data_IF_726577272351
#
_entry.id   IF_726577272351
#
_cell.length_a   1.000
_cell.length_b   1.000
_cell.length_c   1.000
_cell.angle_alpha   90.00
_cell.angle_beta   90.00
_cell.angle_gamma   90.00
#
_symmetry.space_group_name_H-M   'P 1'
#
loop_
_entity.id
_entity.type
_entity.pdbx_description
1 polymer ?
#
# COMPACT_ATOMS: atom_id res chain seq x y z
N UNK A 1 -30.39 -4.57 27.88
CA UNK A 1 -28.82 -5.57 27.11
C UNK A 1 -28.30 -6.22 28.14
N UNK A 2 -27.60 -7.14 27.98
CA UNK A 2 -26.77 -7.56 29.19
C UNK A 2 -24.98 -8.10 28.79
N UNK A 3 -24.33 -8.00 29.90
CA UNK A 3 -23.01 -8.07 29.28
C UNK A 3 -22.69 -8.95 28.91
N UNK A 4 -23.78 -10.14 28.36
CA UNK A 4 -23.55 -10.99 27.47
C UNK A 4 -23.92 -11.37 26.33
N UNK A 5 -24.68 -9.82 26.00
CA UNK A 5 -24.69 -9.19 24.64
C UNK A 5 -23.12 -8.50 24.12
N UNK A 6 -22.58 -8.08 24.98
CA UNK A 6 -20.90 -7.24 24.68
C UNK A 6 -19.79 -8.24 24.11
N UNK A 7 -20.25 -9.81 25.10
CA UNK A 7 -19.17 -10.79 24.50
C UNK A 7 -19.39 -11.80 23.24
N UNK A 8 -20.73 -11.65 23.56
CA UNK A 8 -21.29 -12.62 21.94
C UNK A 8 -20.74 -11.58 20.67
N UNK A 9 -21.71 -9.89 20.85
CA UNK A 9 -20.59 -9.18 19.42
C UNK A 9 -19.17 -8.99 19.54
N UNK A 10 -18.49 -9.21 20.84
CA UNK A 10 -17.05 -9.41 20.43
C UNK A 10 -16.59 -10.67 19.79
N UNK A 11 -16.92 -11.56 20.01
CA UNK A 11 -16.69 -12.72 19.58
C UNK A 11 -16.93 -12.61 17.95
N UNK A 12 -18.27 -12.17 17.57
CA UNK A 12 -18.97 -11.95 16.48
C UNK A 12 -17.46 -11.23 15.37
N UNK A 13 -17.07 -10.08 15.80
CA UNK A 13 -16.19 -9.39 15.68
C UNK A 13 -15.00 -10.01 15.04
N UNK A 14 -14.42 -10.81 16.17
CA UNK A 14 -13.50 -12.01 15.87
C UNK A 14 -13.58 -12.45 14.65
N UNK A 15 -14.56 -12.89 14.44
CA UNK A 15 -15.02 -13.91 13.55
C UNK A 15 -15.26 -13.55 11.82
N UNK A 16 -15.33 -12.38 12.68
CA UNK A 16 -15.36 -11.35 10.72
C UNK A 16 -14.01 -10.94 10.52
N UNK A 17 -13.18 -10.46 11.30
CA UNK A 17 -11.86 -9.97 11.06
C UNK A 17 -10.74 -11.62 10.58
N UNK A 18 -11.09 -12.61 11.56
CA UNK A 18 -10.61 -14.21 11.02
C UNK A 18 -11.38 -14.17 9.56
N UNK A 19 -12.35 -14.09 9.11
CA UNK A 19 -12.30 -13.22 7.72
C UNK A 19 -12.15 -12.60 6.45
N UNK A 20 -11.33 -11.68 6.96
CA UNK A 20 -10.64 -10.43 6.19
C UNK A 20 -12.31 -9.06 6.12
N UNK A 21 -13.61 -9.81 6.82
CA UNK A 21 -14.43 -8.55 6.83
C UNK A 21 -14.20 -7.50 7.57
N UNK A 22 -13.27 -6.67 7.34
CA UNK A 22 -13.17 -5.69 8.17
C UNK A 22 -14.04 -4.76 8.86
N UNK A 23 -15.04 -4.35 7.95
CA UNK A 23 -16.10 -3.44 8.49
C UNK A 23 -17.33 -4.37 9.43
N UNK A 24 -17.33 -5.09 8.91
CA UNK A 24 -18.30 -5.86 9.99
C UNK A 24 -17.50 -6.29 11.22
N UNK A 25 -16.38 -6.82 11.55
CA UNK A 25 -15.77 -6.60 12.39
C UNK A 25 -16.05 -5.49 13.71
N UNK A 26 -15.32 -4.50 12.90
CA UNK A 26 -15.11 -2.75 13.62
C UNK A 26 -16.88 -3.03 14.13
N UNK A 27 -17.73 -2.82 13.04
CA UNK A 27 -19.04 -2.79 13.77
C UNK A 27 -19.50 -3.37 14.74
N UNK A 28 -18.99 -4.75 14.72
CA UNK A 28 -19.24 -5.72 15.80
C UNK A 28 -18.30 -4.88 17.44
N UNK A 29 -17.49 -4.98 17.21
CA UNK A 29 -16.61 -4.71 18.17
C UNK A 29 -17.43 -2.93 18.87
N UNK A 30 -17.86 -2.32 17.67
CA UNK A 30 -18.19 -0.68 17.90
C UNK A 30 -19.53 -1.22 18.68
N UNK A 31 -20.83 -2.25 18.74
CA UNK A 31 -21.93 -2.58 19.28
C UNK A 31 -21.17 -3.22 20.75
N UNK A 32 -20.62 -4.01 21.05
CA UNK A 32 -20.00 -4.24 21.91
C UNK A 32 -19.49 -3.33 23.01
N UNK A 33 -18.76 -2.13 22.55
CA UNK A 33 -18.24 -0.98 23.12
C UNK A 33 -19.89 -0.35 24.11
N UNK A 34 -20.50 -0.10 23.00
CA UNK A 34 -22.14 0.19 23.07
C UNK A 34 -22.44 -0.32 24.35
N UNK A 35 -22.64 -1.51 24.07
CA UNK A 35 -23.18 -2.62 25.34
C UNK A 35 -22.80 -2.47 26.34
N UNK A 36 -21.28 -2.20 26.85
CA UNK A 36 -20.27 -1.86 28.28
C UNK A 36 -20.75 -0.54 28.34
N UNK A 37 -21.11 0.36 28.00
CA UNK A 37 -21.65 1.83 28.48
C UNK A 37 -22.54 2.02 29.31
N UNK A 38 -23.61 0.69 28.98
CA UNK A 38 -25.20 0.71 29.57
C UNK A 38 -24.97 0.16 31.04
N UNK A 39 -23.80 -1.01 31.08
CA UNK A 39 -24.24 -2.74 31.81
C UNK A 39 -23.27 -2.35 33.38
N UNK A 40 -22.56 -1.35 33.38
CA UNK A 40 -21.61 -0.67 34.51
C UNK A 40 -21.32 -2.02 35.45
N UNK A 41 -21.17 -2.90 35.41
CA UNK A 41 -20.78 -4.32 36.11
C UNK A 41 -19.62 -5.03 35.01
N UNK A 42 -18.67 -5.22 36.00
CA UNK A 42 -17.46 -6.17 35.55
C UNK A 42 -17.65 -6.83 34.14
N UNK A 43 -17.49 -6.13 32.94
CA UNK A 43 -17.48 -7.00 31.74
C UNK A 43 -16.47 -8.27 31.35
N UNK A 44 -17.32 -8.94 31.21
CA UNK A 44 -16.96 -10.57 30.40
C UNK A 44 -15.26 -9.84 29.44
N UNK A 45 -14.79 -8.89 28.67
CA UNK A 45 -14.02 -8.58 27.90
C UNK A 45 -13.67 -7.31 28.46
N UNK A 46 -12.01 -7.35 28.85
CA UNK A 46 -11.48 -5.94 28.69
C UNK A 46 -11.91 -4.56 27.74
N UNK A 47 -11.66 -3.52 28.19
CA UNK A 47 -12.50 -2.57 26.96
C UNK A 47 -11.12 -2.18 26.25
N UNK A 48 -9.78 -2.01 26.92
CA UNK A 48 -8.71 -1.65 25.65
C UNK A 48 -8.67 -2.54 25.21
N UNK A 49 -8.86 -3.96 25.35
CA UNK A 49 -9.00 -5.14 23.83
C UNK A 49 -10.11 -4.94 23.25
N UNK A 50 -11.20 -4.98 23.28
CA UNK A 50 -12.01 -4.20 22.80
C UNK A 50 -11.91 -3.28 22.01
N UNK A 51 -11.75 -2.14 22.36
CA UNK A 51 -11.21 -0.83 21.72
C UNK A 51 -9.87 -1.01 20.50
N UNK A 52 -9.23 -1.78 21.12
CA UNK A 52 -7.63 -1.97 20.17
C UNK A 52 -8.20 -3.01 18.93
N UNK A 53 -9.07 -3.66 19.32
CA UNK A 53 -9.73 -4.63 18.64
C UNK A 53 -10.53 -3.91 17.25
N UNK A 54 -11.40 -3.16 17.49
CA UNK A 54 -12.32 -2.17 16.62
C UNK A 54 -11.17 -1.06 16.43
N UNK A 55 -10.12 -0.47 16.69
CA UNK A 55 -8.97 0.30 16.18
C UNK A 55 -8.38 -0.49 15.03
N UNK A 56 -7.94 -1.76 15.24
CA UNK A 56 -7.45 -1.99 14.00
C UNK A 56 -7.79 -3.23 12.99
N UNK A 57 -9.51 -3.41 13.07
CA UNK A 57 -10.12 -3.67 12.42
C UNK A 57 -10.65 -2.52 11.73
N UNK A 58 -10.56 -1.25 12.12
CA UNK A 58 -11.15 0.16 10.86
C UNK A 58 -9.48 0.37 10.32
N UNK A 59 -8.63 -0.10 10.79
CA UNK A 59 -7.08 0.39 10.47
C UNK A 59 -7.04 -0.62 9.20
N UNK A 60 -7.75 -2.00 9.26
CA UNK A 60 -7.68 -3.00 8.26
C UNK A 60 -8.62 -2.89 7.32
N UNK A 61 -9.66 -2.16 7.72
CA UNK A 61 -10.91 -1.90 6.31
C UNK A 61 -9.80 -0.58 5.57
N UNK A 62 -9.68 0.35 6.33
CA UNK A 62 -9.14 1.39 5.40
C UNK A 62 -7.79 0.82 4.60
N UNK A 63 -7.18 -0.11 4.67
CA UNK A 63 -5.93 -0.42 3.82
C UNK A 63 -6.75 -1.55 2.37
N UNK A 64 -8.03 -2.10 2.79
CA UNK A 64 -8.41 -2.27 1.77
C UNK A 64 -9.01 -1.28 0.95
N UNK A 65 -9.57 -0.75 1.67
CA UNK A 65 -10.35 0.74 0.87
C UNK A 65 -9.46 1.72 -0.14
N UNK A 66 -8.22 2.04 0.53
CA UNK A 66 -7.41 2.67 -0.12
C UNK A 66 -6.72 1.52 -1.04
N UNK A 67 -6.64 0.57 -0.81
CA UNK A 67 -6.01 -0.20 -2.17
C UNK A 67 -6.93 -0.39 -3.14
N UNK A 68 -8.26 0.07 -3.03
CA UNK A 68 -8.88 0.17 -4.51
C UNK A 68 -8.78 1.41 -4.64
N UNK A 69 -8.53 2.58 -4.50
CA UNK A 69 -7.73 4.04 -5.18
C UNK A 69 -6.69 3.74 -5.63
N UNK A 70 -5.27 3.20 -4.63
CA UNK A 70 -4.15 2.84 -4.93
C UNK A 70 -4.69 2.40 -6.66
N UNK A 71 -5.57 1.67 -6.87
CA UNK A 71 -5.60 1.14 -8.34
C UNK A 71 -6.27 1.45 -9.29
N UNK A 72 -7.06 2.66 -8.94
CA UNK A 72 -7.91 3.13 -9.57
C UNK A 72 -6.43 4.63 -9.70
N UNK A 73 -6.05 5.12 -8.92
CA UNK A 73 -5.33 6.19 -9.48
C UNK A 73 -4.10 6.50 -9.69
N UNK A 74 -3.24 5.45 -9.54
CA UNK A 74 -1.62 5.52 -9.58
C UNK A 74 -1.38 4.85 -11.32
N UNK A 75 -2.55 3.70 -11.01
CA UNK A 75 -2.38 3.52 -12.99
C UNK A 75 -3.02 4.84 -14.07
N UNK A 76 -3.45 5.46 -14.09
CA UNK A 76 -4.14 6.73 -14.32
C UNK A 76 -3.18 7.58 -14.24
N UNK A 77 -2.25 7.82 -13.24
CA UNK A 77 -1.04 9.12 -13.63
C UNK A 77 0.11 8.41 -14.43
N UNK A 78 0.10 7.14 -13.93
CA UNK A 78 1.26 6.38 -15.01
C UNK A 78 0.85 6.65 -16.84
N UNK A 79 -0.56 6.35 -17.14
CA UNK A 79 -0.99 6.92 -18.49
C UNK A 79 -0.57 7.71 -18.68
N UNK A 80 -1.19 8.70 -18.07
CA UNK A 80 -0.92 10.07 -18.69
C UNK A 80 0.14 10.64 -18.65
N UNK A 81 1.03 10.28 -17.76
CA UNK A 81 2.67 10.24 -17.67
C UNK A 81 3.44 9.66 -18.59
N UNK A 82 2.85 8.25 -19.39
CA UNK A 82 3.66 7.49 -20.42
C UNK A 82 3.39 8.47 -21.74
N UNK A 83 2.41 8.76 -21.76
CA UNK A 83 1.83 9.83 -23.00
C UNK A 83 2.39 10.95 -22.95
N UNK A 84 2.49 11.88 -22.29
CA UNK A 84 3.87 12.84 -22.07
C UNK A 84 4.81 12.78 -22.43
N UNK A 85 5.17 11.62 -22.10
CA UNK A 85 6.99 11.07 -22.33
C UNK A 85 7.12 10.81 -23.14
N UNK A 86 6.23 9.60 -23.95
CA UNK A 86 5.79 9.40 -25.36
C UNK A 86 5.81 10.75 -26.49
N UNK A 87 4.97 11.69 -26.28
CA UNK A 87 5.52 13.23 -26.76
C UNK A 87 6.68 13.90 -26.45
N UNK A 88 7.57 13.54 -26.03
CA UNK A 88 8.49 14.53 -25.52
C UNK A 88 9.64 13.88 -26.18
N UNK A 89 9.34 12.52 -27.08
CA UNK A 89 10.39 12.42 -27.93
C UNK A 89 11.45 11.40 -26.74
N UNK A 90 11.26 11.57 -25.54
CA UNK A 90 12.29 10.71 -24.74
C UNK A 90 12.06 9.20 -24.77
N UNK A 91 13.39 8.02 -24.80
CA UNK A 91 13.08 7.39 -25.50
C UNK A 91 14.33 6.30 -24.85
N UNK A 92 14.36 5.14 -24.17
CA UNK A 92 14.80 3.89 -23.30
C UNK A 92 14.69 2.45 -23.84
N UNK A 93 15.25 1.58 -24.23
CA UNK A 93 15.10 -0.11 -24.15
C UNK A 93 14.63 -0.28 -22.80
N UNK A 94 14.74 0.50 -21.97
CA UNK A 94 14.70 -0.09 -20.44
C UNK A 94 13.76 0.99 -19.51
N UNK A 95 12.61 0.83 -20.37
CA UNK A 95 11.84 2.50 -19.85
C UNK A 95 10.98 1.81 -18.91
N UNK A 96 10.39 0.33 -18.47
CA UNK A 96 9.92 -0.05 -17.73
C UNK A 96 10.55 -0.15 -16.36
N UNK A 97 11.68 -0.25 -16.36
CA UNK A 97 12.08 -0.35 -15.15
C UNK A 97 12.76 0.96 -14.83
N UNK A 98 13.84 1.78 -15.87
CA UNK A 98 13.71 3.50 -15.58
C UNK A 98 12.63 4.54 -14.97
N UNK A 99 11.33 3.46 -15.41
CA UNK A 99 10.42 4.48 -15.05
C UNK A 99 10.17 4.34 -13.82
N UNK A 100 10.28 3.49 -13.23
CA UNK A 100 9.84 3.36 -11.67
C UNK A 100 11.25 4.16 -10.59
N UNK A 101 12.15 3.82 -11.52
CA UNK A 101 13.38 4.16 -10.72
C UNK A 101 13.90 5.71 -10.62
N UNK A 102 13.10 6.52 -11.55
CA UNK A 102 13.29 7.87 -12.31
C UNK A 102 13.11 8.98 -10.43
N UNK A 103 12.14 8.38 -9.88
CA UNK A 103 11.99 9.04 -8.70
C UNK A 103 12.39 8.73 -7.67
N UNK A 104 13.24 7.79 -7.35
CA UNK A 104 14.45 6.97 -6.49
C UNK A 104 15.72 7.77 -6.71
N UNK A 105 15.80 7.56 -7.82
CA UNK A 105 17.69 7.76 -8.33
C UNK A 105 17.62 9.27 -8.50
N UNK A 106 16.50 9.87 -8.24
CA UNK A 106 16.55 11.72 -8.41
C UNK A 106 17.32 12.44 -7.09
N UNK A 107 17.23 11.41 -6.17
CA UNK A 107 17.98 11.85 -4.69
C UNK A 107 19.47 11.44 -4.75
N UNK A 108 19.66 10.48 -6.05
CA UNK A 108 21.09 9.82 -5.95
C UNK A 108 21.20 8.29 -5.86
N UNK A 109 22.44 7.80 -5.52
CA UNK A 109 22.43 6.41 -6.09
C UNK A 109 21.27 5.53 -4.44
N UNK A 110 21.08 4.35 -5.05
CA UNK A 110 19.67 3.30 -4.85
C UNK A 110 20.63 2.28 -4.61
N UNK A 111 20.07 1.39 -3.11
CA UNK A 111 21.07 0.01 -2.63
C UNK A 111 20.45 -0.80 -3.71
N UNK A 112 21.30 -1.72 -4.17
CA UNK A 112 21.36 -2.59 -5.19
C UNK A 112 19.87 -3.95 -4.46
N UNK A 113 19.74 -4.17 -3.30
CA UNK A 113 19.13 -4.23 -2.71
C UNK A 113 17.86 -4.12 -2.62
N UNK A 114 17.67 -2.93 -3.14
CA UNK A 114 16.03 -2.15 -2.27
C UNK A 114 15.62 -2.75 -4.14
N UNK A 115 17.09 -2.18 -5.53
CA UNK A 115 15.95 -1.77 -6.60
C UNK A 115 15.65 -2.85 -6.83
N UNK A 116 16.40 -4.42 -6.63
CA UNK A 116 15.92 -5.68 -6.90
C UNK A 116 14.65 -5.89 -5.88
N UNK A 117 14.54 -5.39 -4.89
CA UNK A 117 13.14 -5.64 -4.09
C UNK A 117 11.80 -5.10 -4.68
N UNK A 118 12.23 -4.03 -5.24
CA UNK A 118 10.99 -2.89 -5.88
C UNK A 118 10.81 -3.86 -7.24
N UNK A 119 11.78 -4.07 -8.02
CA UNK A 119 11.50 -4.66 -9.48
C UNK A 119 11.38 -6.32 -9.49
N UNK A 120 11.08 -7.04 -8.40
CA UNK A 120 11.30 -8.75 -8.04
C UNK A 120 10.07 -9.04 -9.58
N UNK A 121 9.27 -7.97 -9.72
CA UNK A 121 8.04 -8.64 -10.70
C UNK A 121 8.37 -8.24 -12.00
N UNK A 122 9.21 -6.77 -12.27
CA UNK A 122 9.39 -6.01 -13.58
C UNK A 122 10.14 -6.88 -14.23
N UNK A 123 9.63 -7.60 -15.49
CA UNK A 123 10.66 -7.57 -16.55
C UNK A 123 11.66 -6.97 -17.13
N UNK A 124 12.59 -7.20 -17.26
CA UNK A 124 13.64 -6.36 -17.81
C UNK A 124 14.55 -5.90 -17.16
N UNK A 125 14.71 -6.07 -15.57
CA UNK A 125 15.80 -5.60 -14.58
C UNK A 125 16.93 -5.60 -15.16
N UNK A 126 17.26 -7.39 -15.19
CA UNK A 126 18.12 -7.89 -15.24
C UNK A 126 19.19 -7.24 -16.59
N UNK A 127 18.57 -7.13 -17.51
CA UNK A 127 18.76 -5.85 -18.83
C UNK A 127 19.26 -4.88 -18.48
N UNK A 128 18.26 -4.22 -18.10
CA UNK A 128 18.57 -2.69 -17.44
C UNK A 128 19.80 -2.70 -16.45
N UNK A 129 20.30 -3.66 -15.75
CA UNK A 129 21.31 -3.63 -14.78
C UNK A 129 22.62 -3.92 -15.17
N UNK A 130 22.48 -4.77 -16.52
CA UNK A 130 23.80 -4.69 -17.37
C UNK A 130 23.97 -3.79 -18.38
N UNK A 131 23.28 -2.93 -18.13
CA UNK A 131 23.54 -1.50 -19.28
C UNK A 131 24.08 -1.09 -19.44
N UNK A 132 25.71 -0.93 -18.98
CA UNK A 132 26.60 0.45 -18.95
C UNK A 132 26.10 1.74 -19.41
N UNK A 133 25.55 1.66 -20.47
CA UNK A 133 25.00 3.02 -21.12
C UNK A 133 24.01 3.52 -20.19
N UNK A 134 23.01 3.23 -19.44
CA UNK A 134 22.23 3.26 -18.55
C UNK A 134 22.52 3.61 -16.94
N UNK A 135 23.15 2.28 -16.48
CA UNK A 135 23.05 2.33 -15.20
C UNK A 135 24.84 2.08 -14.81
N UNK A 136 25.19 2.43 -13.79
CA UNK A 136 26.68 2.18 -12.89
C UNK A 136 25.37 1.06 -12.17
N UNK A 137 26.49 -0.03 -12.03
CA UNK A 137 25.78 -0.98 -10.74
C UNK A 137 26.91 -1.57 -10.00
N UNK A 138 27.34 -1.29 -8.93
CA UNK A 138 27.82 -1.92 -7.62
C UNK A 138 27.06 -2.31 -6.68
N UNK A 139 27.22 -2.09 -5.10
CA UNK A 139 26.88 -1.99 -4.38
C UNK A 139 25.57 -1.00 -3.92
N UNK A 140 25.37 -0.15 -4.97
CA UNK A 140 24.36 0.43 -5.61
C UNK A 140 23.98 0.81 -6.58
N UNK A 141 23.08 1.34 -7.08
CA UNK A 141 22.90 1.79 -9.23
C UNK A 141 22.35 2.71 -8.85
N UNK A 142 23.20 3.55 -9.87
CA UNK A 142 23.51 5.12 -10.36
C UNK A 142 23.11 5.23 -11.59
N UNK A 143 22.47 6.13 -11.90
CA UNK A 143 22.09 7.05 -13.26
C UNK A 143 23.76 7.41 -13.83
N UNK A 144 24.06 7.09 -15.74
CA UNK A 144 24.62 7.38 -15.91
C UNK A 144 24.17 9.02 -16.49
N UNK A 145 25.37 9.60 -17.00
CA UNK A 145 24.41 11.13 -17.13
C UNK A 145 23.58 10.83 -18.42
N UNK A 146 23.72 10.15 -19.60
CA UNK A 146 22.49 9.58 -20.33
C UNK A 146 20.97 9.10 -19.42
N UNK A 147 21.81 8.44 -18.42
CA UNK A 147 19.93 8.01 -18.48
C UNK A 147 19.50 9.11 -17.17
N UNK A 148 20.30 9.73 -16.16
CA UNK A 148 20.06 10.93 -15.32
C UNK A 148 19.09 11.92 -16.56
N UNK A 149 19.39 12.18 -17.95
CA UNK A 149 18.70 12.89 -18.67
C UNK A 149 17.07 12.46 -18.65
N UNK A 150 17.00 10.66 -19.44
CA UNK A 150 15.80 10.07 -19.61
C UNK A 150 14.65 10.34 -17.97
N UNK A 151 15.64 10.21 -16.73
CA UNK A 151 14.84 9.85 -15.62
C UNK A 151 14.36 11.67 -15.39
N UNK A 152 15.01 12.65 -15.91
CA UNK A 152 14.37 13.94 -15.64
C UNK A 152 13.25 13.94 -16.10
N UNK A 153 13.29 13.42 -18.08
CA UNK A 153 12.19 13.81 -18.41
C UNK A 153 10.73 12.88 -17.70
N UNK A 154 11.04 11.37 -17.25
CA UNK A 154 9.97 10.56 -16.76
C UNK A 154 9.14 11.70 -15.74
N UNK A 155 9.91 12.04 -15.16
CA UNK A 155 9.69 12.86 -13.43
C UNK A 155 9.03 13.87 -14.16
N UNK A 156 9.49 14.66 -14.74
CA UNK A 156 8.60 16.14 -15.65
C UNK A 156 7.36 15.58 -15.75
N UNK A 157 7.29 14.53 -16.66
CA UNK A 157 6.07 13.91 -17.44
C UNK A 157 4.87 13.47 -16.36
N UNK A 158 5.26 12.93 -15.40
CA UNK A 158 4.62 12.64 -14.11
C UNK A 158 4.10 13.21 -13.54
N UNK A 159 5.13 14.51 -12.76
CA UNK A 159 4.33 15.92 -12.36
C UNK A 159 3.75 16.68 -13.42
N UNK A 160 3.29 16.53 -14.59
CA UNK A 160 3.09 17.19 -15.13
C UNK A 160 1.64 16.19 -15.46
N UNK A 161 1.55 15.67 -15.40
CA UNK A 161 0.89 13.98 -15.32
C UNK A 161 -0.72 14.71 -13.98
N UNK A 162 0.22 14.40 -13.04
CA UNK A 162 -0.61 14.46 -11.84
C UNK A 162 -0.69 15.71 -11.17
N UNK A 163 -0.39 16.94 -11.69
CA UNK A 163 -0.77 18.44 -11.82
C UNK A 163 -1.77 18.72 -12.55
N UNK A 164 -2.33 17.76 -13.30
CA UNK A 164 -3.37 17.93 -14.53
C UNK A 164 -4.74 17.64 -13.53
N UNK A 165 -4.21 16.34 -13.34
CA UNK A 165 -5.29 15.08 -12.76
C UNK A 165 -5.63 15.67 -11.56
N UNK A 166 -5.04 16.50 -10.85
CA UNK A 166 -5.45 16.62 -9.31
C UNK A 166 -4.97 17.80 -8.79
N UNK A 167 -5.54 18.95 -10.01
CA UNK A 167 -5.22 20.33 -9.64
C UNK A 167 -5.13 20.75 -7.61
N UNK A 168 -6.12 19.94 -6.97
CA UNK A 168 -6.32 20.37 -5.85
C UNK A 168 -6.25 19.48 -4.78
N UNK A 169 -4.71 18.89 -4.92
CA UNK A 169 -4.96 17.72 -3.81
C UNK A 169 -4.73 17.73 -2.46
N UNK A 170 -5.10 16.80 -2.17
CA UNK A 170 -5.61 16.60 -0.29
C UNK A 170 -4.05 16.55 0.25
N UNK A 171 -3.72 16.93 1.48
CA UNK A 171 -2.63 17.20 2.12
C UNK A 171 -3.07 15.84 2.72
N UNK A 172 -1.95 14.73 2.68
CA UNK A 172 -1.93 13.45 3.42
C UNK A 172 -0.52 13.65 4.13
N UNK A 173 -0.79 13.29 5.34
CA UNK A 173 0.22 12.83 6.88
C UNK A 173 0.38 11.97 7.10
N UNK A 174 0.97 10.77 6.20
CA UNK A 174 0.84 9.28 6.26
C UNK A 174 2.69 9.10 6.20
N UNK A 175 2.80 8.64 7.52
CA UNK A 175 4.47 7.49 7.49
C UNK A 175 4.41 6.31 7.11
N UNK A 176 5.15 5.98 5.65
CA UNK A 176 4.98 4.72 4.73
C UNK A 176 6.69 4.62 5.06
N UNK A 177 6.84 3.13 5.98
CA UNK A 177 8.14 2.29 6.18
C UNK A 177 8.73 1.94 4.43
N UNK A 178 8.47 1.84 3.83
CA UNK A 178 9.14 1.69 2.27
C UNK A 178 9.87 2.20 1.41
N UNK A 179 10.78 1.69 1.61
CA UNK A 179 12.18 2.56 0.32
C UNK A 179 11.35 3.56 -0.78
N UNK A 180 10.28 3.39 -1.23
CA UNK A 180 9.72 4.06 -2.24
C UNK A 180 9.57 5.72 -1.25
N UNK A 181 8.97 5.61 0.18
CA UNK A 181 8.61 7.03 0.36
C UNK A 181 9.66 8.19 0.27
N UNK A 182 10.99 7.23 -0.17
CA UNK A 182 12.10 8.52 -0.60
C UNK A 182 11.87 9.06 -1.90
N UNK A 183 11.12 8.46 -3.10
CA UNK A 183 10.32 8.70 -4.11
C UNK A 183 10.48 10.62 -4.31
N UNK A 184 11.36 10.79 -5.11
CA UNK A 184 10.69 12.30 -5.47
C UNK A 184 10.74 12.70 -7.36
N UNK A 185 9.48 12.78 -7.54
CA UNK A 185 9.16 12.70 -9.19
C UNK A 185 9.24 14.33 -9.10
N UNK A 186 8.57 15.32 -8.20
CA UNK A 186 8.71 16.42 -8.33
C UNK A 186 8.48 17.28 -7.51
N UNK A 187 8.82 18.62 -7.07
CA UNK A 187 8.42 19.44 -5.84
C UNK A 187 6.88 19.37 -5.28
N UNK A 188 6.34 19.39 -6.50
CA UNK A 188 4.50 20.28 -6.40
C UNK A 188 4.11 19.55 -5.14
N UNK A 189 2.54 19.64 -4.31
CA UNK A 189 1.78 19.03 -3.45
C UNK A 189 1.14 17.81 -4.76
N UNK A 190 1.16 17.74 -5.88
CA UNK A 190 0.45 16.29 -6.44
C UNK A 190 1.69 15.11 -6.81
N UNK A 191 3.04 15.88 -6.72
CA UNK A 191 4.20 15.08 -6.96
C UNK A 191 3.81 14.25 -5.72
N UNK A 192 3.83 15.16 -4.65
CA UNK A 192 4.11 14.61 -2.77
C UNK A 192 3.27 13.67 -2.56
N UNK A 193 2.25 14.06 -3.23
CA UNK A 193 1.31 12.81 -3.24
C UNK A 193 1.18 11.58 -3.91
N UNK A 194 1.27 11.56 -5.46
CA UNK A 194 1.73 10.94 -6.34
C UNK A 194 3.16 10.15 -5.59
N UNK A 195 4.07 10.35 -4.95
CA UNK A 195 5.07 9.41 -3.99
C UNK A 195 4.53 8.95 -3.60
N UNK A 196 3.64 9.23 -2.24
CA UNK A 196 3.02 8.71 -1.26
C UNK A 196 2.24 7.47 -1.63
N UNK A 197 1.24 7.96 -2.42
CA UNK A 197 0.05 6.65 -3.16
C UNK A 197 0.98 5.60 -3.94
N UNK A 198 2.36 5.58 -4.43
CA UNK A 198 2.97 4.67 -4.87
C UNK A 198 3.66 3.82 -3.71
N UNK A 199 4.31 4.83 -3.02
CA UNK A 199 4.89 4.35 -1.88
C UNK A 199 4.22 3.18 -0.89
N UNK A 200 2.80 3.48 -0.65
CA UNK A 200 1.56 3.24 -0.45
C UNK A 200 1.31 1.40 -1.10
N UNK A 201 1.00 1.61 -2.36
CA UNK A 201 1.04 0.62 -3.37
C UNK A 201 1.93 -0.10 -3.34
N UNK A 202 3.53 0.09 -3.14
CA UNK A 202 4.48 -0.70 -3.09
C UNK A 202 4.23 -1.68 -1.53
N UNK A 203 3.94 -0.92 -0.53
CA UNK A 203 3.81 -1.66 0.88
C UNK A 203 3.09 -2.70 0.62
N UNK A 204 2.08 -2.48 0.21
CA UNK A 204 0.81 -3.58 -0.41
C UNK A 204 1.27 -4.53 -0.76
N UNK A 205 1.99 -4.57 -2.43
CA UNK A 205 2.63 -5.37 -3.18
C UNK A 205 3.55 -6.20 -2.41
N UNK A 206 4.52 -6.02 -1.08
CA UNK A 206 4.78 -6.63 -0.12
C UNK A 206 4.38 -7.60 0.56
N UNK A 207 3.00 -6.66 1.41
CA UNK A 207 2.26 -7.07 2.12
C UNK A 207 1.54 -8.56 1.46
N UNK A 208 1.01 -8.49 0.53
CA UNK A 208 0.72 -9.45 -0.60
C UNK A 208 1.84 -10.94 -1.15
N UNK A 209 2.81 -10.70 -0.80
CA UNK A 209 3.83 -11.22 -1.31
C UNK A 209 4.31 -11.92 0.19
N UNK A 210 4.48 -11.06 0.80
CA UNK A 210 4.38 -12.14 2.41
C UNK A 210 3.23 -12.43 3.15
N UNK A 211 2.53 -12.41 2.88
CA UNK A 211 1.27 -13.04 2.95
C UNK A 211 1.11 -14.22 1.63
N UNK A 212 1.19 -14.41 0.56
CA UNK A 212 1.24 -15.88 -0.13
C UNK A 212 2.31 -16.61 0.36
N UNK A 213 3.70 -16.16 0.46
CA UNK A 213 4.47 -16.82 1.04
C UNK A 213 4.21 -17.83 2.59
N UNK A 214 4.06 -16.83 3.39
CA UNK A 214 2.90 -17.27 4.94
C UNK A 214 2.32 -18.10 4.62
N UNK A 215 1.13 -17.86 3.86
CA UNK A 215 -0.08 -18.71 3.87
C UNK A 215 0.96 -19.87 2.99
N UNK A 216 1.25 -20.25 1.78
CA UNK A 216 1.96 -21.42 1.11
C UNK A 216 3.04 -22.04 2.32
N UNK A 217 3.25 -21.67 2.97
CA UNK A 217 4.52 -22.23 3.96
C UNK A 217 3.28 -23.14 5.11
N UNK A 218 2.31 -22.37 5.65
CA UNK A 218 0.94 -22.92 6.24
C UNK A 218 0.45 -24.39 5.75
N UNK A 219 0.52 -23.72 4.48
CA UNK A 219 -0.38 -25.04 3.90
C UNK A 219 0.48 -25.97 3.34
N UNK A 220 1.53 -25.92 3.62
CA UNK A 220 2.39 -27.01 3.32
C UNK A 220 2.15 -28.08 4.53
N UNK A 221 2.67 -27.23 5.59
CA UNK A 221 2.58 -28.26 6.84
C UNK A 221 1.39 -28.55 7.30
N UNK A 222 -0.49 -27.91 6.85
CA UNK A 222 -1.70 -28.59 7.10
C UNK A 222 -2.55 -29.32 5.71
N UNK A 223 -1.68 -28.80 4.07
CA UNK A 223 -2.07 -30.25 3.45
C UNK A 223 -1.59 -31.54 3.74
N UNK A 224 -0.03 -31.67 3.87
CA UNK A 224 0.08 -33.24 4.38
C UNK A 224 -0.58 -33.65 5.46
N UNK A 225 -1.32 -33.08 6.41
CA UNK A 225 -1.75 -33.66 7.49
C UNK A 225 -3.31 -34.08 6.86
N UNK A 226 -4.16 -33.30 6.16
CA UNK A 226 -5.49 -33.09 6.28
C UNK A 226 -6.34 -33.34 4.90
N UNK A 227 -5.62 -33.59 3.34
CA UNK A 227 -6.16 -34.18 2.31
C UNK A 227 -7.00 -32.85 2.12
N UNK A 228 -6.36 -31.82 2.23
CA UNK A 228 -7.49 -30.34 1.89
C UNK A 228 -7.32 -29.52 0.62
N UNK A 229 -8.79 -29.36 0.26
CA UNK A 229 -9.07 -28.63 -0.80
C UNK A 229 -8.62 -27.16 -0.66
N UNK A 230 -8.51 -26.21 -1.98
CA UNK A 230 -8.51 -24.92 -2.11
C UNK A 230 -7.69 -24.16 -1.04
N UNK A 231 -6.52 -23.21 -1.64
CA UNK A 231 -6.47 -22.00 -1.62
C UNK A 231 -7.38 -21.26 -1.33
N UNK A 232 -7.85 -20.61 -0.05
CA UNK A 232 -9.20 -19.56 -0.21
C UNK A 232 -8.18 -17.99 -0.23
N UNK A 233 -8.47 -17.37 -1.30
CA UNK A 233 -8.42 -16.14 -1.92
C UNK A 233 -8.54 -15.30 -0.77
N UNK A 234 -9.67 -15.14 -0.09
CA UNK A 234 -9.80 -14.73 1.02
C UNK A 234 -8.55 -14.94 2.20
N UNK A 235 -7.92 -15.85 2.51
CA UNK A 235 -7.13 -15.66 3.65
C UNK A 235 -5.89 -15.00 3.81
N UNK A 236 -5.48 -14.91 1.80
CA UNK A 236 -4.22 -14.25 1.58
C UNK A 236 -4.59 -12.72 1.55
N UNK A 237 -5.47 -12.06 1.35
CA UNK A 237 -6.44 -10.84 1.24
C UNK A 237 -6.35 -10.58 2.84
N UNK A 238 -6.96 -11.59 3.90
CA UNK A 238 -6.82 -11.14 5.31
C UNK A 238 -5.45 -10.39 5.78
N UNK A 239 -4.61 -11.16 5.40
CA UNK A 239 -3.04 -11.64 5.57
C UNK A 239 -2.15 -10.37 5.25
N UNK A 240 -3.14 -9.89 3.93
CA UNK A 240 -2.11 -8.83 3.27
C UNK A 240 -2.70 -7.68 3.77
N UNK A 241 -4.17 -7.40 4.20
CA UNK A 241 -4.49 -6.09 5.24
C UNK A 241 -4.26 -5.76 6.64
N UNK A 242 -4.03 -6.87 6.77
CA UNK A 242 -3.03 -7.02 8.58
C UNK A 242 -1.93 -6.14 8.27
N UNK A 243 -1.36 -6.48 7.19
CA UNK A 243 0.46 -6.14 7.33
C UNK A 243 0.47 -4.56 6.20
N UNK A 244 -0.51 -4.46 5.52
CA UNK A 244 -0.62 -3.46 4.95
C UNK A 244 -1.21 -2.37 5.94
N UNK A 245 -2.04 -2.70 6.52
CA UNK A 245 -2.46 -1.73 7.63
C UNK A 245 -1.73 -0.49 8.44
N UNK A 246 -0.34 -1.26 8.73
CA UNK A 246 0.60 -0.45 9.25
C UNK A 246 1.05 1.09 9.76
N UNK A 247 0.42 1.92 7.94
CA UNK A 247 0.66 3.33 8.01
C UNK A 247 -0.65 3.77 8.85
N UNK A 248 -1.89 3.17 8.71
CA UNK A 248 -3.19 3.51 9.02
C UNK A 248 -3.50 3.58 10.75
N UNK A 249 -2.44 1.89 11.29
CA UNK A 249 -2.58 2.61 12.75
C UNK A 249 -2.24 3.48 13.40
N UNK A 250 -0.95 4.35 12.21
CA UNK A 250 -0.51 5.77 13.45
C UNK A 250 -1.30 6.87 13.30
N UNK A 251 -2.97 6.38 12.65
CA UNK A 251 -3.31 7.88 12.73
C UNK A 251 -4.73 7.31 13.52
N UNK A 252 -5.43 8.25 13.73
CA UNK A 252 -6.99 8.34 14.56
C UNK A 252 -8.13 7.65 13.18
N UNK A 253 -9.05 7.32 13.59
CA UNK A 253 -10.01 6.60 12.73
C UNK A 253 -10.80 7.75 11.82
N UNK A 254 -10.47 8.62 12.93
CA UNK A 254 -11.58 10.43 11.93
C UNK A 254 -10.67 10.67 10.84
N UNK A 255 -9.26 10.76 11.36
CA UNK A 255 -8.10 10.86 9.76
C UNK A 255 -7.97 9.81 8.82
N UNK A 256 -8.08 8.86 9.13
CA UNK A 256 -8.75 7.49 8.49
C UNK A 256 -9.62 7.49 7.63
N UNK A 257 -10.82 7.84 7.86
CA UNK A 257 -12.15 8.04 7.22
C UNK A 257 -12.28 9.24 6.26
N UNK A 258 -11.19 10.17 6.79
CA UNK A 258 -10.98 11.72 5.63
C UNK A 258 -10.21 11.11 4.60
N UNK A 259 -9.27 10.53 5.15
CA UNK A 259 -8.23 10.28 3.83
C UNK A 259 -8.95 8.97 2.94
N UNK A 260 -10.15 8.16 3.19
CA UNK A 260 -10.25 7.90 1.91
C UNK A 260 -11.85 8.17 1.43
N UNK A 261 -11.69 9.30 2.12
CA UNK A 261 -12.63 10.24 1.37
C UNK A 261 -12.46 11.10 0.65
N UNK A 262 -10.96 11.83 0.85
CA UNK A 262 -10.02 12.47 0.08
C UNK A 262 -9.63 11.70 -1.02
N UNK A 263 -9.29 10.79 -1.17
CA UNK A 263 -9.24 9.43 -2.32
C UNK A 263 -9.87 9.20 -3.20
N UNK A 264 -10.97 9.25 -2.79
CA UNK A 264 -12.08 8.96 -3.93
C UNK A 264 -12.47 10.14 -4.48
N UNK A 265 -12.37 11.26 -3.86
CA UNK A 265 -12.43 12.50 -4.41
C UNK A 265 -11.79 13.02 -5.54
N UNK A 266 -10.79 11.84 -5.78
CA UNK A 266 -9.81 12.35 -7.15
C UNK A 266 -10.02 11.63 -8.32
N UNK A 267 -9.61 12.56 -9.33
CA UNK A 267 -9.63 12.30 -10.66
C UNK A 267 -8.86 10.73 -11.00
N UNK A 268 -9.13 10.35 -12.07
CA UNK A 268 -8.31 9.39 -12.59
C UNK A 268 -8.34 9.06 -14.38
#
# INVERSE_FOLDING_TARGET
MSAVDGLARYAAGLACAARGAWREAEAHHAGALAAWGRDGRAAAVDRGLVERARDGADACATAAEVAVELHRLVPAAHRRGAALLAASGARSPHVRVLADLASLLARGPAPLGVVRALHRRTPGLAAALTDREWLVVGGSVRATPRCAEFLRAVNAAHAEAVERLWPDPPVVELVVEHPMAAARTGPSPQARLFDLLRALRYQRADAHHTAAHYTAAHHTAAHQAAGAEHRSTSEDERVTDLAASAPYRRIDRARRAALVTDLRGLAD
#
